data_IF_316310708066
#
_entry.id   IF_316310708066
#
_cell.length_a   1.000
_cell.length_b   1.000
_cell.length_c   1.000
_cell.angle_alpha   90.00
_cell.angle_beta   90.00
_cell.angle_gamma   90.00
#
_symmetry.space_group_name_H-M   'P 1'
#
loop_
_entity.id
_entity.type
_entity.pdbx_description
1 polymer ?
#
# COMPACT_ATOMS: atom_id res chain seq x y z
N UNK A 1 -3.15 7.62 -9.71
CA UNK A 1 -3.28 6.36 -10.09
C UNK A 1 -5.35 6.34 -10.41
N UNK A 2 -5.62 5.09 -10.64
CA UNK A 2 -7.17 4.65 -11.40
C UNK A 2 -7.42 3.28 -10.82
N UNK A 3 -9.09 3.33 -11.26
CA UNK A 3 -9.76 2.37 -10.25
C UNK A 3 -9.00 0.94 -10.30
N UNK A 4 -9.44 0.09 -9.51
CA UNK A 4 -8.84 -1.06 -9.03
C UNK A 4 -7.73 -1.05 -8.30
N UNK A 5 -6.71 0.59 -7.90
CA UNK A 5 -5.61 0.46 -7.38
C UNK A 5 -5.30 0.44 -5.54
N UNK A 6 -4.44 0.51 -5.30
CA UNK A 6 -4.52 0.52 -4.04
C UNK A 6 -2.93 1.21 -3.39
N UNK A 7 -2.81 1.93 -2.28
CA UNK A 7 -2.11 2.73 -1.97
C UNK A 7 -2.12 2.80 -0.42
N UNK A 8 -1.08 3.28 0.59
CA UNK A 8 -0.84 3.02 1.65
C UNK A 8 -0.03 1.95 2.10
N UNK A 9 0.53 1.37 1.49
CA UNK A 9 1.15 -0.21 1.79
C UNK A 9 2.31 -0.11 2.05
N UNK A 10 3.19 1.13 1.43
CA UNK A 10 4.33 0.84 2.15
C UNK A 10 4.76 1.12 4.15
N UNK A 11 3.66 2.29 4.32
CA UNK A 11 3.98 2.33 6.14
C UNK A 11 3.52 1.32 6.80
N UNK A 12 2.36 0.31 6.27
CA UNK A 12 2.29 -0.87 6.70
C UNK A 12 3.64 -2.16 6.74
N UNK A 13 3.85 -1.99 5.68
CA UNK A 13 5.17 -2.99 5.23
C UNK A 13 6.55 -2.82 5.80
N UNK A 14 6.67 -1.55 5.56
CA UNK A 14 8.03 -1.36 6.70
C UNK A 14 8.08 -0.60 8.37
N UNK A 15 6.79 -0.80 8.69
CA UNK A 15 5.80 -0.23 9.74
C UNK A 15 6.85 1.00 10.38
N UNK A 16 6.55 2.22 9.53
CA UNK A 16 7.06 3.44 9.24
C UNK A 16 5.61 4.45 9.67
N UNK A 17 6.04 5.66 9.02
CA UNK A 17 5.14 6.75 8.77
C UNK A 17 4.64 6.54 7.69
N UNK A 18 3.49 7.64 6.82
CA UNK A 18 3.11 7.51 5.28
C UNK A 18 4.28 8.71 5.09
N UNK A 19 4.64 8.09 3.48
CA UNK A 19 5.35 8.75 3.02
C UNK A 19 5.10 9.81 2.15
N UNK A 20 3.88 9.79 2.21
CA UNK A 20 3.24 10.78 1.20
C UNK A 20 2.07 11.58 1.52
N UNK A 21 1.40 12.72 1.61
CA UNK A 21 0.07 12.79 1.40
C UNK A 21 -0.45 12.66 0.25
N UNK A 22 -1.62 12.44 0.25
CA UNK A 22 -2.53 11.78 -0.97
C UNK A 22 -3.58 12.47 -1.15
N UNK A 23 -4.13 13.29 -1.94
CA UNK A 23 -5.50 14.00 -2.56
C UNK A 23 -6.06 13.28 -3.40
N UNK A 24 -7.36 13.59 -3.38
CA UNK A 24 -8.02 12.74 -4.64
C UNK A 24 -8.44 14.66 -5.99
N UNK A 25 -8.29 13.66 -6.66
CA UNK A 25 -8.30 14.66 -7.95
C UNK A 25 -9.51 14.53 -8.49
N UNK A 26 -10.30 13.98 -8.52
CA UNK A 26 -12.06 13.87 -8.85
C UNK A 26 -12.73 12.84 -7.58
N UNK A 27 -13.63 12.81 -7.81
CA UNK A 27 -15.11 12.01 -6.66
C UNK A 27 -14.68 10.54 -6.96
N UNK A 28 -14.17 9.91 -6.08
CA UNK A 28 -13.17 8.57 -5.64
C UNK A 28 -14.11 7.95 -4.58
N UNK A 29 -14.71 6.22 -4.93
CA UNK A 29 -14.62 5.26 -4.18
C UNK A 29 -13.84 4.59 -3.58
N UNK A 30 -13.67 4.82 -1.91
CA UNK A 30 -12.61 3.94 -1.61
C UNK A 30 -12.69 3.11 -0.66
N UNK A 31 -12.39 1.73 -0.58
CA UNK A 31 -12.28 0.56 0.27
C UNK A 31 -11.36 0.77 1.36
N UNK A 32 -11.75 1.09 2.53
CA UNK A 32 -10.93 0.59 3.94
C UNK A 32 -10.38 -0.45 4.27
N UNK A 33 -9.12 -0.73 4.22
CA UNK A 33 -8.45 -1.87 5.14
C UNK A 33 -7.69 -1.73 5.95
N UNK A 34 -8.15 -2.22 7.43
CA UNK A 34 -7.28 -1.90 9.02
C UNK A 34 -6.05 -2.74 8.91
N UNK A 35 -4.95 -2.12 9.00
CA UNK A 35 -3.74 -2.46 9.69
C UNK A 35 -4.06 -3.72 9.44
N UNK A 36 -4.83 -4.10 11.30
CA UNK A 36 -4.24 -5.83 11.58
C UNK A 36 -5.19 -7.00 10.95
N UNK A 37 -5.86 -6.14 10.15
CA UNK A 37 -6.72 -7.22 8.78
C UNK A 37 -5.80 -7.32 7.70
N UNK A 38 -4.92 -6.56 7.13
CA UNK A 38 -4.18 -6.87 6.35
C UNK A 38 -3.07 -7.85 6.55
N UNK A 39 -2.58 -7.22 8.16
CA UNK A 39 -2.13 -8.64 8.83
C UNK A 39 -2.02 -9.92 8.78
N UNK A 40 -3.18 -10.01 9.49
CA UNK A 40 -3.97 -11.46 9.19
C UNK A 40 -3.66 -12.14 7.88
N UNK A 41 -4.30 -11.19 6.79
CA UNK A 41 -4.57 -11.81 5.31
C UNK A 41 -3.36 -11.89 4.73
N UNK A 42 -1.98 -10.74 5.13
CA UNK A 42 -0.58 -11.42 4.63
C UNK A 42 -0.08 -12.54 5.26
N UNK A 43 -0.29 -13.27 6.15
CA UNK A 43 0.11 -14.00 7.14
C UNK A 43 -0.62 -15.67 6.70
N UNK A 44 -2.28 -15.39 5.80
CA UNK A 44 -2.36 -16.57 5.65
C UNK A 44 -2.57 -16.90 4.30
N UNK A 45 -2.08 -15.61 3.43
CA UNK A 45 -1.96 -15.79 1.94
C UNK A 45 -0.54 -15.11 1.50
N UNK A 46 0.41 -16.06 1.65
CA UNK A 46 1.80 -15.77 0.93
C UNK A 46 2.03 -15.44 -0.40
N UNK A 47 1.10 -15.60 -1.20
CA UNK A 47 1.72 -15.72 -2.63
C UNK A 47 1.15 -14.12 -3.00
N UNK A 48 0.24 -13.57 -2.05
CA UNK A 48 -0.24 -11.97 -2.05
C UNK A 48 0.16 -11.30 -1.49
N UNK A 49 1.02 -11.91 -0.22
CA UNK A 49 2.15 -10.80 0.52
C UNK A 49 3.10 -10.64 -0.19
N UNK A 50 3.70 -11.16 -0.99
CA UNK A 50 4.77 -11.35 -2.01
C UNK A 50 4.76 -10.40 -3.18
N UNK A 51 3.41 -10.26 -3.62
CA UNK A 51 2.82 -8.64 -4.40
C UNK A 51 2.67 -7.64 -3.73
N UNK A 52 2.27 -7.98 -2.49
CA UNK A 52 2.00 -6.37 -1.64
C UNK A 52 3.71 -5.83 -1.43
N UNK A 53 4.47 -6.74 -0.82
CA UNK A 53 6.04 -6.34 -0.72
C UNK A 53 6.88 -5.96 -1.86
N UNK A 54 6.53 -6.53 -3.58
CA UNK A 54 7.01 -6.21 -4.46
C UNK A 54 6.51 -4.84 -4.96
N UNK A 55 5.00 -4.73 -4.79
CA UNK A 55 4.42 -3.44 -5.02
C UNK A 55 5.26 -1.95 -4.65
N UNK A 56 5.16 -2.51 -2.66
CA UNK A 56 5.75 -1.65 -1.93
C UNK A 56 7.54 -1.39 -2.10
N UNK A 57 8.32 -2.33 -2.19
CA UNK A 57 9.64 -2.12 -2.96
C UNK A 57 9.77 -1.03 -3.93
N UNK A 58 8.75 -1.34 -5.14
CA UNK A 58 9.06 -0.21 -6.04
C UNK A 58 9.20 0.91 -5.86
N UNK A 59 7.63 0.76 -5.18
CA UNK A 59 7.03 2.20 -4.71
C UNK A 59 8.24 2.78 -4.28
N UNK A 60 8.90 2.81 -3.30
CA UNK A 60 9.66 3.13 -1.98
C UNK A 60 10.76 3.20 -2.76
N UNK A 61 11.11 2.43 -3.34
CA UNK A 61 12.53 2.92 -4.46
C UNK A 61 12.88 4.47 -5.54
N UNK A 62 11.55 4.15 -5.88
CA UNK A 62 10.68 5.42 -6.80
C UNK A 62 10.88 6.89 -5.75
N UNK A 63 10.45 6.65 -5.23
CA UNK A 63 10.25 7.84 -3.94
C UNK A 63 11.74 8.43 -2.72
N UNK A 64 12.66 7.52 -3.13
CA UNK A 64 14.20 7.95 -2.87
C UNK A 64 15.00 7.52 -3.80
N UNK A 65 14.86 7.85 -5.38
CA UNK A 65 15.55 8.37 -6.24
C UNK A 65 15.75 9.63 -7.08
N UNK A 66 14.93 10.41 -6.11
CA UNK A 66 15.47 12.32 -6.39
C UNK A 66 16.72 12.66 -5.06
#
# INVERSE_FOLDING_TARGET
MGAGKFFGEIALVYEKRPTASIITLTYCELFILEKDDLKKVLENYPDFAANVKKTAKERYENEHKE
#
